data_IF_941651659966
#
_entry.id   IF_941651659966
#
_cell.length_a   1.000
_cell.length_b   1.000
_cell.length_c   1.000
_cell.angle_alpha   90.00
_cell.angle_beta   90.00
_cell.angle_gamma   90.00
#
_symmetry.space_group_name_H-M   'P 1'
#
loop_
_entity.id
_entity.type
_entity.pdbx_description
1 polymer ?
#
# COMPACT_ATOMS: atom_id res chain seq x y z
N UNK A 1 4.88 22.22 39.64
CA UNK A 1 4.70 20.74 39.01
C UNK A 1 3.48 21.44 37.45
N UNK A 2 3.51 21.47 36.62
CA UNK A 2 2.35 21.28 35.47
C UNK A 2 2.40 19.86 35.29
N UNK A 3 1.07 19.19 35.53
CA UNK A 3 0.91 17.59 35.42
C UNK A 3 -0.06 17.94 34.31
N UNK A 4 0.27 17.20 32.49
CA UNK A 4 -0.32 16.67 31.87
C UNK A 4 -1.27 15.88 31.91
N UNK A 5 -2.29 16.53 31.43
CA UNK A 5 -4.01 15.79 31.93
C UNK A 5 -4.28 14.38 30.63
N UNK A 6 -3.99 15.10 29.66
CA UNK A 6 -4.06 14.42 28.26
C UNK A 6 -3.39 14.99 27.46
N UNK A 7 -3.39 13.57 26.11
CA UNK A 7 -2.49 13.92 24.85
C UNK A 7 -3.43 13.16 23.78
N UNK A 8 -4.27 14.35 22.72
CA UNK A 8 -4.74 14.10 21.48
C UNK A 8 -3.51 13.64 20.56
N UNK A 9 -4.16 12.75 20.01
CA UNK A 9 -3.09 11.67 18.85
C UNK A 9 -4.14 12.05 17.47
N UNK A 10 -3.70 12.01 16.58
CA UNK A 10 -4.13 12.13 14.87
C UNK A 10 -2.87 11.02 14.16
N UNK A 11 -3.47 9.90 13.86
CA UNK A 11 -2.59 8.93 13.37
C UNK A 11 -2.92 9.57 11.81
N UNK A 12 -1.56 9.12 10.66
CA UNK A 12 -1.23 9.94 9.77
C UNK A 12 -0.67 8.95 9.04
N UNK A 13 -0.17 8.51 7.78
CA UNK A 13 0.72 7.78 7.18
C UNK A 13 1.74 8.44 6.26
N UNK A 14 2.56 7.82 6.20
CA UNK A 14 4.03 8.29 5.32
C UNK A 14 4.33 7.33 4.51
N UNK A 15 4.38 7.63 3.22
CA UNK A 15 4.80 6.70 2.20
C UNK A 15 6.15 6.77 1.13
N UNK A 16 6.87 5.46 0.99
CA UNK A 16 8.05 5.03 0.54
C UNK A 16 8.15 4.68 -0.81
N UNK A 17 8.86 5.07 -1.72
CA UNK A 17 8.60 4.29 -2.76
C UNK A 17 10.13 4.12 -2.97
N UNK A 18 10.17 2.12 -3.17
CA UNK A 18 11.44 1.47 -3.31
C UNK A 18 12.02 1.00 -4.57
N UNK A 19 12.89 1.79 -5.10
CA UNK A 19 13.49 1.71 -6.38
C UNK A 19 14.17 0.13 -6.50
N UNK A 20 14.47 -0.80 -5.37
CA UNK A 20 14.65 -1.99 -5.53
C UNK A 20 13.90 -2.59 -5.74
N UNK A 21 14.00 -3.91 -7.06
CA UNK A 21 12.54 -4.48 -7.25
C UNK A 21 12.67 -5.84 -6.73
N UNK A 22 11.76 -6.67 -5.86
CA UNK A 22 11.48 -7.29 -5.18
C UNK A 22 10.04 -8.27 -5.73
N UNK A 23 9.85 -8.99 -5.36
CA UNK A 23 8.78 -10.10 -5.26
C UNK A 23 8.05 -9.47 -4.33
N UNK A 24 6.79 -9.62 -4.31
CA UNK A 24 5.53 -9.32 -3.35
C UNK A 24 5.81 -9.60 -1.88
N UNK A 25 6.41 -10.95 -1.71
CA UNK A 25 6.66 -11.60 -0.42
C UNK A 25 7.88 -10.65 0.68
N UNK A 26 8.77 -10.53 -0.39
CA UNK A 26 9.97 -10.05 0.09
C UNK A 26 9.79 -8.43 0.32
N UNK A 27 9.04 -7.81 -1.13
CA UNK A 27 8.92 -6.11 -0.49
C UNK A 27 8.09 -5.85 0.79
N UNK A 28 6.94 -7.03 1.06
CA UNK A 28 6.08 -7.43 2.12
C UNK A 28 7.42 -6.95 3.60
N UNK A 29 7.87 -7.89 3.48
CA UNK A 29 8.87 -8.03 4.46
C UNK A 29 10.08 -7.26 4.84
N UNK A 30 10.60 -6.59 3.89
CA UNK A 30 11.01 -5.19 3.51
C UNK A 30 10.26 -3.85 4.34
N UNK A 31 8.75 -3.53 4.05
CA UNK A 31 8.29 -2.72 4.97
C UNK A 31 7.58 -3.41 6.40
N UNK A 32 7.68 -3.75 6.41
CA UNK A 32 7.49 -4.56 8.01
C UNK A 32 9.01 -4.59 8.80
N UNK A 33 10.09 -4.62 8.44
CA UNK A 33 11.05 -4.13 8.99
C UNK A 33 11.56 -3.21 9.15
N UNK A 34 10.09 -1.65 8.56
CA UNK A 34 10.32 -0.35 8.61
C UNK A 34 9.82 -0.04 9.52
N UNK A 35 8.42 -0.93 10.56
CA UNK A 35 7.75 -0.80 11.28
C UNK A 35 6.49 -0.24 10.59
N UNK A 36 6.62 -0.68 8.92
CA UNK A 36 5.48 -0.17 7.89
C UNK A 36 4.35 -1.69 7.30
N UNK A 37 3.99 -1.57 6.29
CA UNK A 37 3.20 -2.49 5.39
C UNK A 37 3.23 -2.02 4.59
N UNK A 38 3.05 -3.13 3.34
CA UNK A 38 2.66 -2.43 1.96
C UNK A 38 1.77 -1.36 1.88
N UNK A 39 1.88 -0.66 1.04
CA UNK A 39 0.92 0.79 0.97
C UNK A 39 -0.64 -0.11 0.53
N UNK A 40 -1.73 0.95 1.57
CA UNK A 40 -3.10 0.21 1.44
C UNK A 40 -3.58 1.96 0.49
N UNK A 41 -4.29 1.68 -0.41
CA UNK A 41 -5.15 2.69 -0.89
C UNK A 41 -6.42 2.83 -0.60
N UNK A 42 -7.03 4.08 0.35
CA UNK A 42 -7.53 4.16 1.25
C UNK A 42 -9.19 4.91 0.48
N UNK A 43 -8.79 5.73 -0.73
CA UNK A 43 -9.87 7.04 -1.39
C UNK A 43 -9.23 7.01 -2.67
N UNK A 44 -9.83 7.18 -3.69
CA UNK A 44 -9.42 8.16 -4.94
C UNK A 44 -8.16 9.04 -5.00
N UNK A 45 -8.31 9.43 -3.99
CA UNK A 45 -7.02 11.14 -3.57
C UNK A 45 -5.54 10.24 -3.44
N UNK A 46 -5.69 9.29 -2.52
CA UNK A 46 -4.50 8.17 -2.05
C UNK A 46 -4.00 7.52 -3.90
N UNK A 47 -4.95 6.84 -4.42
CA UNK A 47 -4.85 6.43 -6.04
C UNK A 47 -4.05 7.04 -6.77
N UNK A 48 -4.21 8.61 -6.98
CA UNK A 48 -4.23 9.71 -7.78
C UNK A 48 -2.93 10.28 -7.10
N UNK A 49 -2.65 10.21 -5.96
CA UNK A 49 -1.04 10.67 -5.98
C UNK A 49 -0.09 9.69 -5.90
N UNK A 50 -0.40 8.45 -5.60
CA UNK A 50 0.42 7.58 -5.74
C UNK A 50 0.60 7.21 -7.25
N UNK A 51 -0.54 6.94 -8.46
CA UNK A 51 0.43 6.79 -9.91
C UNK A 51 0.67 8.29 -10.52
N UNK A 52 0.71 9.78 -9.53
CA UNK A 52 0.94 10.52 -10.37
C UNK A 52 2.23 10.40 -9.61
N UNK A 53 2.85 10.06 -8.63
CA UNK A 53 4.13 10.00 -8.03
C UNK A 53 5.43 8.88 -8.83
N UNK A 54 4.64 7.78 -8.88
CA UNK A 54 5.16 6.53 -10.43
C UNK A 54 5.36 7.23 -11.31
N UNK A 55 4.27 7.84 -11.96
CA UNK A 55 4.57 8.43 -12.89
C UNK A 55 5.46 9.50 -13.39
N UNK A 56 5.81 10.43 -12.40
CA UNK A 56 6.72 11.43 -12.55
C UNK A 56 8.37 10.73 -12.17
N UNK A 57 8.35 9.61 -11.39
CA UNK A 57 9.41 8.92 -11.53
C UNK A 57 9.81 7.86 -12.34
N UNK A 58 8.92 8.00 -13.41
CA UNK A 58 9.29 6.96 -14.47
C UNK A 58 9.43 5.65 -13.76
N UNK A 59 8.07 5.32 -13.13
CA UNK A 59 7.89 3.93 -12.64
C UNK A 59 6.67 3.40 -13.40
N UNK A 60 6.93 2.53 -14.10
CA UNK A 60 5.53 1.74 -15.03
C UNK A 60 4.80 0.63 -13.72
N UNK A 61 5.53 0.01 -12.92
CA UNK A 61 4.56 -0.71 -12.20
C UNK A 61 5.39 -1.01 -10.21
N UNK A 62 4.61 -0.51 -9.43
CA UNK A 62 5.20 -1.07 -7.83
C UNK A 62 3.82 -2.30 -7.62
N UNK A 63 4.45 -2.92 -6.36
CA UNK A 63 3.53 -3.85 -5.42
C UNK A 63 3.05 -2.37 -4.96
N UNK A 64 2.09 -2.80 -4.15
CA UNK A 64 1.22 -2.54 -3.28
C UNK A 64 0.67 -4.12 -2.15
N UNK A 65 0.08 -3.11 -1.10
CA UNK A 65 -0.71 -4.20 -0.38
C UNK A 65 -1.57 -5.35 -0.84
N UNK A 66 -2.47 -5.06 -1.27
CA UNK A 66 -3.28 -5.66 -1.88
C UNK A 66 -3.24 -7.02 -2.77
N UNK A 67 -3.96 -8.34 -2.23
CA UNK A 67 -3.28 -9.54 -2.18
C UNK A 67 -4.65 -10.45 -2.18
N UNK A 68 -4.70 -11.42 -2.95
CA UNK A 68 -5.99 -12.55 -2.46
C UNK A 68 -5.19 -14.30 -2.20
N UNK A 69 -4.14 -13.73 -1.89
CA UNK A 69 -2.66 -15.28 -1.87
C UNK A 69 -3.89 -16.35 -0.80
N UNK A 70 -4.59 -15.92 0.35
CA UNK A 70 -5.23 -16.62 1.24
C UNK A 70 -6.39 -17.69 0.27
N UNK A 71 -6.83 -16.50 -0.53
CA UNK A 71 -8.51 -17.53 -1.02
C UNK A 71 -8.63 -16.56 -2.47
N UNK A 72 -8.33 -17.28 -3.09
CA UNK A 72 -9.08 -16.74 -4.83
C UNK A 72 -9.92 -15.46 -4.90
N UNK A 73 -10.16 -14.57 -5.78
CA UNK A 73 -10.84 -13.93 -5.56
C UNK A 73 -11.39 -12.90 -4.55
N UNK A 74 -10.75 -12.98 -2.60
CA UNK A 74 -11.30 -12.58 -1.59
C UNK A 74 -10.16 -11.20 -1.45
N UNK A 75 -9.17 -10.34 -1.86
CA UNK A 75 -9.03 -9.37 -2.09
C UNK A 75 -8.72 -9.30 -0.95
N UNK A 76 -7.24 -8.85 -0.42
CA UNK A 76 -7.36 -8.24 1.00
C UNK A 76 -6.16 -7.52 1.30
N UNK A 77 -6.13 -6.40 1.96
CA UNK A 77 -5.00 -5.59 2.26
C UNK A 77 -3.75 -6.35 3.19
N UNK A 78 -2.59 -6.14 3.20
CA UNK A 78 -1.42 -6.59 3.49
C UNK A 78 -1.48 -5.64 4.84
N UNK A 79 -2.10 -4.14 5.46
CA UNK A 79 -2.63 -3.94 6.64
C UNK A 79 -3.45 -4.42 7.41
N UNK A 80 -3.65 -5.00 8.26
CA UNK A 80 -4.31 -5.87 8.90
C UNK A 80 -5.42 -6.77 8.70
N UNK A 81 -5.27 -7.23 7.19
CA UNK A 81 -5.98 -8.30 6.63
C UNK A 81 -7.44 -7.66 6.34
N UNK A 82 -6.83 -6.43 5.82
CA UNK A 82 -8.78 -5.41 5.87
C UNK A 82 -9.56 -5.91 4.18
N UNK A 83 -10.28 -6.35 4.36
CA UNK A 83 -11.42 -5.97 3.30
C UNK A 83 -11.60 -5.03 2.63
N UNK A 84 -11.38 -4.03 3.39
CA UNK A 84 -11.94 -2.59 2.49
C UNK A 84 -10.71 -1.81 1.66
N UNK A 85 -10.81 -0.65 1.50
CA UNK A 85 -9.74 -0.16 0.56
C UNK A 85 -10.08 0.56 -0.93
N UNK A 86 -9.41 0.96 -1.53
CA UNK A 86 -10.01 1.40 -2.99
C UNK A 86 -9.31 0.91 -3.82
N UNK A 87 -10.43 0.66 -4.92
CA UNK A 87 -10.01 -0.95 -5.86
C UNK A 87 -10.30 -0.14 -7.50
N UNK A 88 -9.44 0.50 -7.86
CA UNK A 88 -9.57 0.90 -9.34
C UNK A 88 -8.89 0.15 -11.00
N UNK A 89 -9.56 -1.24 -10.96
CA UNK A 89 -8.70 -1.91 -11.67
C UNK A 89 -8.47 -1.52 -13.26
N UNK A 90 -7.70 -2.01 -13.64
CA UNK A 90 -7.21 -1.80 -15.24
C UNK A 90 -8.81 -2.59 -15.49
N UNK A 91 -9.10 -2.37 -16.94
CA UNK A 91 -10.28 -2.80 -17.93
C UNK A 91 -9.35 -4.11 -18.34
N UNK A 92 -10.90 -5.22 -17.98
CA UNK A 92 -10.30 -6.68 -17.93
C UNK A 92 -9.02 -7.27 -16.59
N UNK A 93 -9.51 -6.40 -15.53
CA UNK A 93 -8.85 -6.82 -14.09
C UNK A 93 -9.62 -7.04 -13.24
N UNK A 94 -8.99 -8.12 -11.84
CA UNK A 94 -8.41 -9.18 -11.95
C UNK A 94 -8.80 -10.10 -13.08
N UNK A 95 -7.69 -10.26 -13.47
CA UNK A 95 -7.50 -11.96 -14.76
C UNK A 95 -7.10 -13.09 -14.11
N UNK A 96 -6.64 -12.87 -13.33
CA UNK A 96 -5.80 -14.16 -12.79
C UNK A 96 -5.22 -15.12 -14.20
N UNK A 97 -4.44 -14.45 -14.93
CA UNK A 97 -3.92 -15.14 -15.80
C UNK A 97 -3.13 -16.63 -15.44
N UNK A 98 -3.44 -17.10 -16.10
CA UNK A 98 -3.08 -18.82 -16.01
C UNK A 98 -3.29 -19.45 -14.17
N UNK A 99 -3.81 -18.60 -13.71
CA UNK A 99 -4.54 -19.62 -12.07
C UNK A 99 -3.01 -18.87 -11.25
N UNK A 100 -2.70 -18.26 -11.16
CA UNK A 100 -1.50 -17.73 -10.87
C UNK A 100 -1.08 -16.22 -10.15
N UNK A 101 -2.08 -15.31 -10.18
CA UNK A 101 -2.06 -14.20 -10.21
C UNK A 101 -2.87 -13.18 -8.91
N UNK A 102 -2.17 -13.67 -7.44
CA UNK A 102 -2.65 -13.36 -5.96
C UNK A 102 -2.47 -11.85 -5.57
N UNK A 103 -1.53 -11.21 -6.62
CA UNK A 103 -0.57 -10.35 -5.57
C UNK A 103 -0.68 -9.14 -6.85
N UNK A 104 -1.55 -8.14 -6.51
CA UNK A 104 -1.53 -6.64 -7.23
C UNK A 104 -0.68 -5.31 -7.12
N UNK A 105 -0.11 -5.11 -8.25
CA UNK A 105 0.44 -4.00 -8.23
C UNK A 105 -0.22 -2.98 -8.77
N UNK A 106 -0.13 -1.68 -8.52
CA UNK A 106 -0.42 -0.53 -9.09
C UNK A 106 0.56 -0.04 -10.66
N UNK A 107 -0.42 0.56 -11.27
CA UNK A 107 0.32 1.24 -12.75
C UNK A 107 0.64 2.37 -12.79
N UNK A 108 1.93 3.15 -13.32
CA UNK A 108 2.26 4.45 -13.22
C UNK A 108 1.40 4.82 -14.65
N UNK A 109 1.77 4.05 -15.77
CA UNK A 109 1.16 5.13 -17.11
C UNK A 109 -0.74 4.75 -17.06
N UNK A 110 -1.05 3.24 -16.70
CA UNK A 110 -2.35 3.22 -17.13
C UNK A 110 -3.45 4.02 -15.52
N UNK A 111 -2.55 3.92 -14.21
CA UNK A 111 -3.05 4.46 -13.67
C UNK A 111 -4.14 3.77 -12.80
N UNK A 112 -4.02 2.12 -12.78
CA UNK A 112 -4.63 1.12 -12.45
C UNK A 112 -4.56 0.19 -11.69
N UNK A 113 -4.94 -0.62 -10.94
CA UNK A 113 -4.65 -2.00 -10.67
C UNK A 113 -5.14 -3.56 -11.37
N UNK A 114 -4.05 -4.20 -11.38
CA UNK A 114 -3.06 -5.20 -12.03
C UNK A 114 -3.26 -6.28 -11.27
N UNK A 115 -3.67 -7.35 -11.09
CA UNK A 115 -3.31 -8.63 -10.37
C UNK A 115 -1.75 -9.02 -11.30
N UNK A 116 -1.20 -9.69 -10.11
CA UNK A 116 0.14 -10.26 -11.28
C UNK A 116 0.87 -11.50 -10.26
N UNK A 117 1.36 -12.65 -10.59
CA UNK A 117 2.43 -13.50 -10.01
C UNK A 117 3.18 -12.77 -9.07
N UNK A 118 3.00 -13.20 -7.72
CA UNK A 118 3.98 -12.64 -6.71
C UNK A 118 5.27 -12.79 -6.68
N UNK A 119 5.96 -13.68 -7.81
CA UNK A 119 7.40 -13.89 -7.95
C UNK A 119 7.51 -13.18 -8.55
N UNK A 120 7.13 -12.09 -9.44
CA UNK A 120 7.32 -11.40 -10.17
C UNK A 120 8.07 -9.94 -9.50
N UNK A 121 9.19 -9.71 -9.52
CA UNK A 121 10.32 -8.58 -8.92
C UNK A 121 9.56 -7.08 -9.75
N UNK A 122 9.63 -6.24 -8.37
CA UNK A 122 8.97 -5.00 -8.85
C UNK A 122 9.25 -4.10 -7.57
N UNK A 123 9.25 -2.85 -8.34
CA UNK A 123 9.46 -1.71 -7.16
C UNK A 123 8.08 -1.84 -6.03
N UNK A 124 8.09 -1.53 -4.94
CA UNK A 124 7.34 -1.37 -4.20
C UNK A 124 7.03 -0.09 -3.45
N UNK A 125 5.90 0.38 -2.98
CA UNK A 125 5.44 1.47 -1.56
C UNK A 125 5.08 0.67 -0.35
N UNK A 126 5.94 1.01 0.61
CA UNK A 126 5.33 0.89 1.61
C UNK A 126 4.56 2.16 2.54
N UNK A 127 4.12 1.56 3.42
CA UNK A 127 3.48 2.49 4.41
C UNK A 127 3.54 2.65 5.79
N UNK A 128 3.43 3.58 6.61
CA UNK A 128 3.87 3.29 8.02
C UNK A 128 3.10 4.28 8.64
N UNK A 129 2.56 4.02 9.27
CA UNK A 129 1.71 5.10 10.33
C UNK A 129 2.25 5.56 11.38
N UNK A 130 2.16 6.80 11.60
CA UNK A 130 3.10 8.18 12.05
C UNK A 130 1.53 9.19 12.89
N UNK A 131 1.85 9.01 14.41
CA UNK A 131 0.86 9.42 15.34
C UNK A 131 1.26 10.65 15.63
N UNK A 132 1.09 11.90 15.45
CA UNK A 132 1.32 13.35 15.63
C UNK A 132 0.41 13.78 17.20
N UNK A 133 1.47 14.64 17.16
CA UNK A 133 0.52 15.31 18.62
C UNK A 133 -0.23 16.33 18.00
N UNK A 134 -1.60 15.95 18.61
CA UNK A 134 -3.04 17.52 18.03
C UNK A 134 -3.12 18.81 19.54
N UNK A 135 -2.91 18.10 20.59
CA UNK A 135 -2.62 18.95 21.95
C UNK A 135 -2.36 18.19 22.70
N UNK A 136 -1.76 19.49 23.97
CA UNK A 136 -1.63 18.60 25.08
C UNK A 136 -2.40 20.23 26.47
N UNK A 137 -3.03 18.54 26.96
CA UNK A 137 -4.16 19.54 28.23
C UNK A 137 -3.36 19.20 29.38
N UNK A 138 -2.46 20.56 30.14
CA UNK A 138 -1.82 20.79 30.89
C UNK A 138 -3.22 21.61 32.06
N UNK A 139 -2.73 21.37 33.53
CA UNK A 139 -3.53 21.51 34.69
C UNK A 139 -2.25 22.47 35.58
#
# INVERSE_FOLDING_TARGET
>A
LLRVRSVKYVETSQYTIHRKAYTWTDAQKECRRCGGYLATINDSAEHFYFTNELARRKISTAWIGLNDRTKEGTYRWDRYNSLGGYKRWCKGQPNNWRNSQDCVMLTGNSKCLNDRACLSRKFFICEVNVYKTLSVQTV
#
